data_IF_680960799997
#
_entry.id   IF_680960799997
#
_cell.length_a   1.000
_cell.length_b   1.000
_cell.length_c   1.000
_cell.angle_alpha   90.00
_cell.angle_beta   90.00
_cell.angle_gamma   90.00
#
_symmetry.space_group_name_H-M   'P 1'
#
loop_
_entity.id
_entity.type
_entity.pdbx_description
1 polymer ?
#
# COMPACT_ATOMS: atom_id res chain seq x y z
N UNK A 1 -12.84 2.87 3.09
CA UNK A 1 -13.41 2.24 2.15
C UNK A 1 -12.67 0.38 2.61
N UNK A 2 -14.06 0.31 3.70
CA UNK A 2 -13.97 -0.99 4.35
C UNK A 2 -14.38 -2.33 3.62
N UNK A 3 -13.89 -2.81 2.77
CA UNK A 3 -13.92 -3.85 2.36
C UNK A 3 -13.49 -4.37 2.13
N UNK A 4 -13.14 -6.23 1.15
CA UNK A 4 -11.71 -6.68 0.83
C UNK A 4 -11.54 -5.93 -0.42
N UNK A 5 -10.18 -5.91 -0.34
CA UNK A 5 -9.51 -5.15 -1.99
C UNK A 5 -9.05 -6.47 -3.04
N UNK A 6 -9.23 -5.77 -4.28
CA UNK A 6 -8.82 -6.64 -5.45
C UNK A 6 -7.13 -7.22 -5.46
N UNK A 7 -6.95 -7.59 -6.19
CA UNK A 7 -5.14 -8.25 -5.95
C UNK A 7 -4.82 -7.10 -6.62
N UNK A 8 -5.25 -7.25 -8.05
CA UNK A 8 -4.54 -5.76 -8.61
C UNK A 8 -4.34 -4.08 -8.02
N UNK A 9 -5.30 -4.02 -6.66
CA UNK A 9 -4.73 -2.49 -5.96
C UNK A 9 -4.09 -3.09 -5.18
N UNK A 10 -3.40 -4.57 -4.62
CA UNK A 10 -2.39 -4.35 -4.01
C UNK A 10 -1.41 -4.21 -5.21
N UNK A 11 -1.39 -4.99 -6.07
CA UNK A 11 -0.25 -5.28 -7.07
C UNK A 11 0.47 -4.00 -7.67
N UNK A 12 -0.19 -2.92 -7.81
CA UNK A 12 -0.44 -1.83 -8.11
C UNK A 12 0.29 -0.72 -7.49
N UNK A 13 0.48 -1.54 -6.09
CA UNK A 13 1.10 -0.64 -5.32
C UNK A 13 2.29 -1.20 -4.95
N UNK A 14 2.81 -2.52 -5.15
CA UNK A 14 4.38 -3.27 -5.31
C UNK A 14 4.69 -2.99 -6.80
N UNK A 15 4.20 -3.11 -7.76
CA UNK A 15 4.36 -2.46 -9.16
C UNK A 15 5.39 -0.91 -8.53
N UNK A 16 4.74 -0.11 -7.83
CA UNK A 16 4.92 1.35 -7.78
C UNK A 16 6.40 0.95 -6.87
N UNK A 17 6.65 -0.07 -5.57
CA UNK A 17 7.39 0.07 -4.88
C UNK A 17 8.89 -0.23 -5.37
N UNK A 18 8.59 -1.55 -6.12
CA UNK A 18 9.66 -2.17 -7.59
C UNK A 18 10.01 -0.98 -8.19
N UNK A 19 9.48 0.02 -8.49
CA UNK A 19 10.08 0.85 -9.77
C UNK A 19 10.88 2.22 -9.22
N UNK A 20 11.53 2.55 -10.16
CA UNK A 20 12.43 4.25 -9.54
C UNK A 20 12.09 5.02 -9.18
N UNK A 21 10.34 5.26 -9.22
CA UNK A 21 9.64 6.61 -8.24
C UNK A 21 9.91 6.14 -6.81
N UNK A 22 9.98 5.16 -5.86
CA UNK A 22 10.11 4.99 -4.95
C UNK A 22 11.30 5.12 -4.68
N UNK A 23 12.04 5.59 -4.86
CA UNK A 23 13.53 5.68 -4.28
C UNK A 23 13.86 6.22 -3.03
N UNK A 24 13.41 7.35 -2.80
CA UNK A 24 13.15 7.00 -1.37
C UNK A 24 12.31 7.16 -0.31
N UNK A 25 12.04 5.75 -0.55
CA UNK A 25 10.91 5.08 0.46
C UNK A 25 11.28 3.69 0.58
N UNK A 26 11.71 3.62 2.49
CA UNK A 26 12.65 2.58 2.55
C UNK A 26 12.30 2.39 4.14
N UNK A 27 12.50 1.21 4.63
CA UNK A 27 12.56 1.05 5.71
C UNK A 27 11.17 1.43 6.64
N UNK A 28 9.88 0.99 6.03
CA UNK A 28 8.48 1.08 6.54
C UNK A 28 7.57 0.34 5.83
N UNK A 29 6.20 0.38 6.35
CA UNK A 29 5.55 -0.41 6.61
C UNK A 29 4.33 0.05 5.84
N UNK A 30 3.45 -0.04 4.56
CA UNK A 30 2.21 0.89 3.68
C UNK A 30 1.40 -0.45 4.15
N UNK A 31 0.47 0.03 4.66
CA UNK A 31 -0.87 -0.67 4.79
C UNK A 31 -2.34 -0.34 3.90
N UNK A 32 -2.29 -1.51 3.32
CA UNK A 32 -3.44 -1.32 2.21
C UNK A 32 -4.55 -2.52 2.50
N UNK A 33 -5.25 -1.62 3.44
CA UNK A 33 -6.10 -2.38 4.03
C UNK A 33 -7.73 -1.67 3.81
N UNK A 34 -7.85 -1.02 2.66
CA UNK A 34 -8.90 -0.08 2.77
C UNK A 34 -9.35 1.05 4.29
N UNK A 35 -8.61 0.87 4.66
CA UNK A 35 -8.75 1.85 6.17
C UNK A 35 -9.70 1.09 7.20
N UNK A 36 -9.56 -0.23 7.05
CA UNK A 36 -10.17 -1.38 8.40
C UNK A 36 -9.35 -1.27 9.52
N UNK A 37 -8.13 -1.11 9.63
CA UNK A 37 -7.01 -0.03 10.59
C UNK A 37 -7.65 1.41 10.74
N UNK A 38 -8.47 1.53 11.93
CA UNK A 38 -8.32 3.09 12.28
C UNK A 38 -7.51 3.40 13.22
N UNK A 39 -6.41 4.01 12.91
CA UNK A 39 -5.26 4.10 13.56
C UNK A 39 -5.23 6.03 12.75
N UNK A 40 -4.18 6.53 13.75
CA UNK A 40 -3.53 7.94 12.81
C UNK A 40 -1.85 7.72 12.39
N UNK A 41 -1.64 6.26 12.57
CA UNK A 41 -0.20 5.96 11.66
C UNK A 41 -0.42 5.70 10.59
#
# INVERSE_FOLDING_TARGET
IGRVGRPEELANLVAFLASSKSSYITGTTILVDGGLVRSVL
#
